data_IF_742800123132
#
_entry.id   IF_742800123132
#
_cell.length_a   1.000
_cell.length_b   1.000
_cell.length_c   1.000
_cell.angle_alpha   90.00
_cell.angle_beta   90.00
_cell.angle_gamma   90.00
#
_symmetry.space_group_name_H-M   'P 1'
#
loop_
_entity.id
_entity.type
_entity.pdbx_description
1 polymer ?
#
# COMPACT_ATOMS: atom_id res chain seq x y z
N UNK A 1 -29.62 0.06 -4.94
CA UNK A 1 -28.81 0.59 -3.64
C UNK A 1 -27.84 -0.19 -2.98
N UNK A 2 -26.53 0.25 -2.67
CA UNK A 2 -26.01 -0.76 -2.05
C UNK A 2 -26.22 -1.08 -0.79
N UNK A 3 -25.80 -2.77 -0.17
CA UNK A 3 -25.84 -2.90 0.89
C UNK A 3 -24.95 -2.61 1.92
N UNK A 4 -25.27 -2.38 2.85
CA UNK A 4 -24.11 -2.60 4.56
C UNK A 4 -22.99 -3.70 4.36
N UNK A 5 -21.92 -3.01 4.77
CA UNK A 5 -21.33 -4.52 4.58
C UNK A 5 -20.34 -4.51 3.13
N UNK A 6 -21.09 -4.03 2.32
CA UNK A 6 -20.17 -4.09 0.91
C UNK A 6 -18.84 -3.63 0.51
N UNK A 7 -17.82 -4.20 0.70
CA UNK A 7 -16.90 -3.60 0.41
C UNK A 7 -16.36 -2.56 -0.74
N UNK A 8 -15.37 -1.68 -0.61
CA UNK A 8 -14.86 -0.65 -1.76
C UNK A 8 -14.41 -1.10 -2.89
N UNK A 9 -13.66 -2.68 -3.13
CA UNK A 9 -13.45 -2.93 -4.55
C UNK A 9 -14.80 -3.04 -5.12
N UNK A 10 -15.67 -3.92 -4.27
CA UNK A 10 -17.19 -4.19 -5.29
C UNK A 10 -18.27 -3.08 -5.42
N UNK A 11 -17.63 -2.08 -4.90
CA UNK A 11 -18.88 -0.85 -5.51
C UNK A 11 -18.81 -0.03 -6.90
N UNK A 12 -19.20 -0.35 -7.31
CA UNK A 12 -19.46 -0.24 -8.89
C UNK A 12 -19.18 1.24 -9.00
N UNK A 13 -19.90 2.17 -8.26
CA UNK A 13 -19.93 3.68 -8.34
C UNK A 13 -19.10 4.59 -7.45
N UNK A 14 -17.97 3.89 -7.10
CA UNK A 14 -17.15 4.51 -6.59
C UNK A 14 -15.44 4.88 -7.49
N UNK A 15 -15.42 6.31 -8.10
CA UNK A 15 -14.49 6.57 -8.98
C UNK A 15 -13.18 6.82 -7.98
N UNK A 16 -12.14 6.84 -8.57
CA UNK A 16 -11.23 6.23 -7.78
C UNK A 16 -10.94 7.66 -7.05
N UNK A 17 -10.99 8.72 -7.50
CA UNK A 17 -11.36 9.87 -6.12
C UNK A 17 -12.22 9.82 -5.24
N UNK A 18 -13.41 9.21 -5.56
CA UNK A 18 -13.98 9.12 -3.81
C UNK A 18 -13.09 8.21 -3.13
N UNK A 19 -12.60 6.88 -3.39
CA UNK A 19 -11.69 6.00 -2.42
C UNK A 19 -10.81 6.96 -2.42
N UNK A 20 -10.39 7.35 -2.78
CA UNK A 20 -8.81 8.47 -2.22
C UNK A 20 -9.49 9.44 -1.26
N UNK A 21 -10.83 9.86 -1.53
CA UNK A 21 -10.96 11.25 -0.23
C UNK A 21 -11.37 10.11 1.12
N UNK A 22 -12.08 9.00 0.51
CA UNK A 22 -12.66 8.17 1.76
C UNK A 22 -11.21 7.44 2.54
N UNK A 23 -10.01 6.96 1.89
CA UNK A 23 -9.04 6.47 2.47
C UNK A 23 -8.14 7.33 3.74
N UNK A 24 -8.46 8.88 2.66
CA UNK A 24 -7.55 10.02 3.48
C UNK A 24 -8.22 10.32 4.94
N UNK A 25 -9.51 10.42 4.83
CA UNK A 25 -10.82 10.75 5.78
C UNK A 25 -10.37 10.01 7.35
N UNK A 26 -10.33 8.27 6.65
CA UNK A 26 -10.27 7.17 7.58
C UNK A 26 -9.15 7.34 8.07
N UNK A 27 -7.57 7.45 7.16
CA UNK A 27 -6.35 7.54 7.43
C UNK A 27 -6.35 9.12 8.87
N UNK A 28 -6.20 9.92 8.49
CA UNK A 28 -6.20 11.22 9.31
C UNK A 28 -7.00 10.84 10.64
N UNK A 29 -8.27 10.60 11.01
CA UNK A 29 -8.77 9.89 11.99
C UNK A 29 -7.51 8.86 12.65
N UNK A 30 -7.42 7.80 12.07
CA UNK A 30 -6.65 7.05 12.69
C UNK A 30 -4.91 7.94 13.33
N UNK A 31 -4.82 8.39 12.57
CA UNK A 31 -3.10 8.87 12.90
C UNK A 31 -3.33 10.27 13.47
N UNK A 32 -5.01 10.96 14.29
CA UNK A 32 -4.78 11.52 15.14
C UNK A 32 -5.33 10.66 16.35
N UNK A 33 -5.66 9.62 16.62
CA UNK A 33 -6.17 8.29 17.84
C UNK A 33 -5.23 8.83 19.05
N UNK A 34 -5.37 8.80 20.12
CA UNK A 34 -4.44 9.22 21.36
C UNK A 34 -3.93 7.90 21.26
N UNK A 35 -2.38 7.37 21.78
CA UNK A 35 -1.69 6.43 21.97
C UNK A 35 -1.90 5.86 23.17
N UNK A 36 -2.66 4.29 22.07
CA UNK A 36 -2.86 3.33 23.23
C UNK A 36 -1.25 3.19 24.59
N UNK A 37 -1.21 2.62 25.17
CA UNK A 37 -0.17 1.73 26.72
C UNK A 37 0.08 0.88 25.77
N UNK A 38 -0.57 0.06 24.65
CA UNK A 38 -0.01 -0.92 24.01
C UNK A 38 1.04 -1.08 22.96
N UNK A 39 2.44 -2.15 23.67
CA UNK A 39 3.40 -2.13 22.44
C UNK A 39 3.33 -2.33 21.45
N UNK A 40 2.73 -1.53 20.14
CA UNK A 40 2.63 -2.07 18.78
C UNK A 40 4.23 -2.48 18.41
N UNK A 41 4.37 -3.31 17.04
CA UNK A 41 5.21 -3.60 16.78
C UNK A 41 5.81 -2.48 15.34
N UNK A 42 7.22 -1.96 15.46
CA UNK A 42 7.71 -1.05 14.56
C UNK A 42 7.23 -1.62 13.32
N UNK A 43 7.05 -0.71 12.25
CA UNK A 43 6.97 -0.85 10.53
C UNK A 43 8.78 -1.38 10.70
N UNK A 44 9.57 -1.34 11.37
CA UNK A 44 11.48 -2.17 11.12
C UNK A 44 10.89 -3.48 11.29
N UNK A 45 9.91 -3.97 11.96
CA UNK A 45 10.02 -5.09 12.60
C UNK A 45 9.25 -5.79 11.39
N UNK A 46 8.15 -5.04 11.08
CA UNK A 46 7.19 -5.81 10.37
C UNK A 46 7.76 -6.07 8.45
N UNK A 47 8.05 -4.84 8.25
CA UNK A 47 8.52 -4.84 7.11
C UNK A 47 9.27 -5.68 6.30
N UNK A 48 10.71 -6.80 7.12
CA UNK A 48 10.87 -7.54 6.74
C UNK A 48 10.32 -9.00 6.70
N UNK A 49 9.14 -9.00 6.89
CA UNK A 49 8.13 -10.19 6.77
C UNK A 49 7.87 -10.24 5.87
N UNK A 50 7.28 -8.84 5.26
CA UNK A 50 6.42 -8.49 3.65
C UNK A 50 7.20 -9.14 2.54
N UNK A 51 8.55 -9.02 2.40
CA UNK A 51 9.26 -9.88 1.41
C UNK A 51 9.44 -10.84 1.12
N UNK A 52 9.62 -11.72 2.47
CA UNK A 52 9.49 -12.95 2.49
C UNK A 52 7.83 -13.29 1.99
N UNK A 53 6.74 -13.30 2.35
CA UNK A 53 5.52 -13.18 1.78
C UNK A 53 5.77 -13.06 0.65
N UNK A 54 6.08 -12.32 -0.42
CA UNK A 54 6.00 -11.77 -1.59
C UNK A 54 6.78 -13.15 -2.77
N UNK A 55 7.92 -13.13 -2.01
CA UNK A 55 8.77 -14.55 -2.34
C UNK A 55 7.72 -15.76 -2.57
N UNK A 56 7.53 -16.18 -1.38
CA UNK A 56 6.48 -17.08 -1.15
C UNK A 56 5.23 -17.72 -2.44
N UNK A 57 4.92 -16.21 -2.43
CA UNK A 57 3.74 -16.06 -3.28
C UNK A 57 3.71 -16.33 -5.11
N UNK A 58 5.20 -15.58 -4.75
CA UNK A 58 5.40 -15.82 -6.42
C UNK A 58 5.98 -17.21 -6.82
N UNK A 59 6.50 -18.07 -6.25
CA UNK A 59 6.90 -19.60 -6.35
C UNK A 59 5.14 -19.96 -6.02
N UNK A 60 4.70 -20.08 -5.91
CA UNK A 60 3.03 -20.36 -5.81
C UNK A 60 2.63 -20.29 -6.73
N UNK A 61 2.01 -18.87 -7.26
CA UNK A 61 1.58 -18.46 -8.44
C UNK A 61 2.29 -18.70 -9.65
N UNK A 62 3.60 -18.88 -9.91
CA UNK A 62 4.50 -19.49 -10.78
C UNK A 62 4.16 -21.10 -11.04
N UNK A 63 3.77 -21.99 -9.95
CA UNK A 63 3.81 -23.33 -9.71
C UNK A 63 2.56 -23.71 -10.12
N UNK A 64 1.11 -22.61 -9.74
CA UNK A 64 -0.08 -23.03 -9.74
C UNK A 64 -0.43 -22.57 -11.58
N UNK A 65 -0.07 -21.60 -12.20
CA UNK A 65 -0.29 -21.11 -13.08
C UNK A 65 0.73 -21.57 -14.39
N UNK A 66 2.02 -22.38 -14.08
CA UNK A 66 2.70 -22.82 -14.92
C UNK A 66 3.37 -21.59 -15.70
N UNK A 67 3.46 -20.28 -15.12
CA UNK A 67 4.55 -18.98 -15.94
C UNK A 67 5.42 -19.27 -14.99
N UNK A 68 6.79 -19.62 -15.04
CA UNK A 68 7.84 -20.26 -14.62
C UNK A 68 8.45 -17.95 -14.07
N UNK A 69 8.35 -17.33 -15.56
CA UNK A 69 8.99 -16.03 -15.39
C UNK A 69 7.89 -14.71 -14.81
N UNK A 70 7.02 -15.36 -14.54
CA UNK A 70 5.98 -14.12 -14.48
C UNK A 70 6.24 -13.77 -12.96
N UNK A 71 6.16 -12.26 -11.97
CA UNK A 71 6.73 -11.77 -11.55
C UNK A 71 8.63 -11.63 -11.36
N UNK A 72 9.00 -11.79 -12.11
CA UNK A 72 10.50 -11.82 -11.64
C UNK A 72 11.33 -10.42 -11.60
N UNK A 73 10.26 -9.46 -12.77
CA UNK A 73 10.76 -8.08 -12.52
C UNK A 73 10.41 -7.21 -11.13
N UNK A 74 9.37 -7.84 -10.18
CA UNK A 74 9.34 -7.46 -9.27
C UNK A 74 10.79 -8.35 -7.98
N UNK A 75 10.57 -9.82 -8.23
CA UNK A 75 11.50 -9.87 -7.81
C UNK A 75 12.76 -9.78 -7.96
N UNK A 76 13.62 -9.33 -8.90
CA UNK A 76 14.59 -8.60 -9.73
C UNK A 76 15.08 -7.31 -8.86
N UNK A 77 13.96 -6.42 -8.24
CA UNK A 77 14.08 -5.48 -7.39
C UNK A 77 13.41 -5.53 -6.40
N UNK A 78 13.62 -6.90 -5.58
CA UNK A 78 13.36 -6.76 -3.96
C UNK A 78 14.32 -5.97 -3.19
N UNK A 79 15.68 -6.27 -3.44
CA UNK A 79 16.81 -6.05 -2.73
C UNK A 79 17.05 -4.75 -2.69
N UNK A 80 16.64 -3.88 -4.16
CA UNK A 80 16.52 -2.40 -4.01
C UNK A 80 15.70 -1.29 -3.20
N UNK A 81 14.26 -2.02 -3.04
CA UNK A 81 12.87 -2.07 -2.58
C UNK A 81 13.42 -1.81 -0.86
N UNK A 82 13.93 -3.00 -0.61
CA UNK A 82 14.70 -3.29 0.93
C UNK A 82 15.47 -2.07 1.09
N UNK A 83 16.38 -1.31 0.35
CA UNK A 83 17.09 -0.99 1.13
C UNK A 83 16.88 0.72 1.20
N UNK A 84 15.66 0.84 -0.02
CA UNK A 84 14.67 2.22 -0.07
C UNK A 84 14.14 2.40 1.46
N UNK A 85 13.37 1.34 1.29
CA UNK A 85 12.46 1.02 2.73
C UNK A 85 12.98 1.35 3.77
N UNK A 86 14.72 0.82 4.51
CA UNK A 86 15.11 0.62 5.35
C UNK A 86 15.97 2.41 5.58
N UNK A 87 15.98 3.41 4.21
CA UNK A 87 16.13 4.40 4.44
C UNK A 87 15.17 5.13 5.24
N UNK A 88 14.21 4.89 4.22
CA UNK A 88 12.79 5.23 4.60
C UNK A 88 12.53 5.56 5.88
N UNK A 89 12.16 4.24 6.26
CA UNK A 89 12.28 3.94 8.14
C UNK A 89 13.49 4.76 9.10
N UNK A 90 14.37 4.81 8.45
CA UNK A 90 15.13 5.40 9.37
C UNK A 90 14.77 6.92 9.19
N UNK A 91 14.27 7.57 8.37
CA UNK A 91 14.40 8.90 8.38
C UNK A 91 12.85 9.42 8.70
N UNK A 92 11.75 8.59 9.46
CA UNK A 92 10.69 9.27 9.75
C UNK A 92 11.08 9.59 10.80
N UNK A 93 10.20 11.01 10.57
CA UNK A 93 10.22 12.28 11.79
C UNK A 93 9.20 12.06 12.75
N UNK A 94 7.76 11.34 12.29
CA UNK A 94 6.87 11.62 13.06
C UNK A 94 6.09 10.05 12.68
N UNK A 95 6.62 9.03 13.56
CA UNK A 95 5.73 7.86 13.14
C UNK A 95 4.16 7.72 14.10
N UNK A 96 3.46 7.19 13.37
CA UNK A 96 2.00 7.25 14.03
C UNK A 96 1.53 6.18 13.88
N UNK A 97 0.31 5.34 14.37
CA UNK A 97 -0.10 4.27 14.55
C UNK A 97 -1.16 3.92 13.16
N UNK A 98 -0.91 2.65 12.90
CA UNK A 98 -0.90 2.55 11.17
C UNK A 98 -1.82 1.30 11.50
N UNK A 99 -2.85 1.19 10.23
CA UNK A 99 -3.63 -0.12 10.39
C UNK A 99 -3.07 -1.22 10.00
N UNK A 100 -1.98 -0.91 8.73
CA UNK A 100 -1.23 -2.11 8.46
C UNK A 100 -1.72 -2.88 7.06
N UNK A 101 -3.03 -3.33 6.92
CA UNK A 101 -3.67 -3.87 6.24
C UNK A 101 -4.81 -3.14 5.75
N UNK A 102 -4.12 -1.67 5.01
CA UNK A 102 -5.33 -0.37 5.02
C UNK A 102 -5.54 -0.54 3.30
N UNK A 103 -6.47 -1.63 3.10
CA UNK A 103 -6.93 -2.23 1.66
C UNK A 103 -8.03 -1.69 1.35
N UNK A 104 -8.41 -1.22 0.03
CA UNK A 104 -10.03 -1.63 -0.44
C UNK A 104 -10.75 -2.57 -0.06
N UNK A 105 -10.18 -3.58 -0.11
CA UNK A 105 -11.18 -4.76 0.47
C UNK A 105 -11.73 -4.72 2.01
N UNK A 106 -11.14 -3.80 2.70
CA UNK A 106 -11.16 -3.55 3.83
C UNK A 106 -11.77 -2.42 4.75
N UNK A 107 -12.46 -1.76 3.40
CA UNK A 107 -12.93 -0.48 3.36
C UNK A 107 -14.34 -1.35 3.43
N UNK A 108 -15.29 -0.81 4.31
CA UNK A 108 -16.54 -1.30 4.22
C UNK A 108 -17.49 -0.31 4.65
N UNK A 109 -19.13 -0.11 3.63
CA UNK A 109 -20.18 0.47 3.72
C UNK A 109 -20.66 0.18 5.09
N UNK A 110 -20.52 1.69 6.04
CA UNK A 110 -21.08 1.87 7.48
C UNK A 110 -22.16 3.00 7.61
N UNK A 111 -23.13 2.70 7.71
CA UNK A 111 -24.13 3.74 7.73
C UNK A 111 -23.82 4.81 8.85
N UNK A 112 -23.55 3.70 10.03
CA UNK A 112 -23.72 4.22 11.17
C UNK A 112 -22.10 5.38 11.42
N UNK A 113 -21.28 4.85 10.33
CA UNK A 113 -19.78 5.30 10.95
C UNK A 113 -20.03 6.86 10.48
N UNK A 114 -19.43 7.68 10.74
CA UNK A 114 -18.86 9.23 10.44
C UNK A 114 -19.05 9.49 9.17
N UNK A 115 -18.28 8.66 8.66
CA UNK A 115 -18.10 9.27 6.90
C UNK A 115 -18.47 7.95 5.82
N UNK A 116 -19.36 7.08 6.51
CA UNK A 116 -20.72 6.27 5.85
C UNK A 116 -19.14 5.28 5.82
N UNK A 117 -18.17 5.07 6.19
CA UNK A 117 -17.29 3.63 5.53
C UNK A 117 -16.49 3.38 7.48
N UNK A 118 -15.72 2.49 7.34
CA UNK A 118 -15.23 1.83 8.41
C UNK A 118 -14.41 0.67 8.01
N UNK A 119 -12.99 1.04 7.97
CA UNK A 119 -12.05 0.06 8.10
C UNK A 119 -12.09 -1.32 9.29
N UNK A 120 -11.65 -2.69 8.28
CA UNK A 120 -11.77 -3.63 9.51
C UNK A 120 -10.19 -4.59 8.94
N UNK A 121 -10.18 -5.41 9.93
CA UNK A 121 -9.14 -6.55 10.23
C UNK A 121 -7.36 -5.51 9.99
N UNK A 122 -7.35 -4.89 11.25
CA UNK A 122 -5.81 -4.44 10.91
C UNK A 122 -4.60 -5.07 11.52
N UNK A 123 -3.68 -5.11 10.72
CA UNK A 123 -2.25 -5.87 11.53
C UNK A 123 -1.70 -4.54 12.03
N UNK A 124 -1.77 -3.99 13.26
CA UNK A 124 -1.23 -2.82 13.64
C UNK A 124 0.04 -2.38 14.14
N UNK A 125 0.61 -1.15 13.82
CA UNK A 125 2.54 -0.98 13.52
C UNK A 125 2.68 -0.11 13.85
N UNK A 126 3.44 1.00 14.65
CA UNK A 126 3.91 2.06 14.84
C UNK A 126 5.08 2.59 13.25
N UNK A 127 4.54 3.31 12.61
CA UNK A 127 5.39 3.62 11.44
C UNK A 127 5.65 4.81 10.72
N UNK A 128 6.12 4.74 9.66
CA UNK A 128 5.71 6.59 8.58
C UNK A 128 4.54 6.01 8.08
N UNK A 129 3.67 7.46 8.29
CA UNK A 129 2.15 7.39 7.47
C UNK A 129 2.55 7.91 6.03
N UNK A 130 3.60 7.72 5.12
CA UNK A 130 3.79 7.91 4.07
C UNK A 130 3.90 5.97 3.41
N UNK A 131 4.39 5.14 4.85
CA UNK A 131 4.00 3.67 4.48
C UNK A 131 2.62 3.39 4.23
N UNK A 132 1.92 3.84 4.59
CA UNK A 132 0.50 3.15 4.55
C UNK A 132 -0.28 4.18 3.90
N UNK A 133 0.21 5.19 2.61
CA UNK A 133 -0.39 5.46 1.94
C UNK A 133 0.11 4.79 0.57
N UNK A 134 1.69 5.02 0.48
CA UNK A 134 1.37 4.26 -0.65
C UNK A 134 1.46 2.33 -0.57
N UNK A 135 1.15 2.06 0.69
CA UNK A 135 0.32 0.39 0.33
C UNK A 135 -0.54 0.74 -0.23
N UNK A 136 -1.89 1.69 0.49
CA UNK A 136 -3.27 1.66 -0.46
C UNK A 136 -3.30 1.86 -1.68
N UNK A 137 -1.90 2.89 -1.52
CA UNK A 137 -2.11 2.76 -3.84
C UNK A 137 -1.25 2.12 -4.43
N UNK A 138 -0.58 1.57 -3.86
CA UNK A 138 0.17 0.15 -5.07
C UNK A 138 -0.93 -1.10 -4.58
N UNK A 139 -1.75 -1.55 -4.49
CA UNK A 139 -3.28 -2.47 -4.50
C UNK A 139 -4.39 -1.58 -5.33
N UNK A 140 -4.04 -0.48 -6.07
CA UNK A 140 -5.06 0.30 -7.01
C UNK A 140 -4.10 -0.27 -8.61
N UNK A 141 -5.04 -0.08 -9.76
CA UNK A 141 -4.46 -0.14 -11.04
C UNK A 141 -3.01 0.17 -11.64
N UNK A 142 -2.65 -0.43 -12.04
CA UNK A 142 -0.49 0.33 -12.32
C UNK A 142 -0.52 1.61 -12.38
N UNK A 143 -1.15 1.73 -13.73
CA UNK A 143 -1.49 3.59 -14.23
C UNK A 143 -1.82 4.55 -13.06
N UNK A 144 -3.07 3.78 -12.26
CA UNK A 144 -2.91 5.01 -10.76
C UNK A 144 -2.05 4.76 -9.46
N UNK A 145 -1.20 3.94 -9.38
CA UNK A 145 -0.27 3.79 -8.43
C UNK A 145 0.11 4.62 -7.64
N UNK A 146 0.74 6.01 -8.43
CA UNK A 146 1.74 6.60 -8.40
C UNK A 146 0.97 7.98 -8.56
N UNK A 147 0.29 8.62 -9.07
CA UNK A 147 -1.28 9.26 -8.86
C UNK A 147 -1.71 9.30 -7.34
N UNK A 148 -2.33 8.37 -7.43
CA UNK A 148 -2.88 7.55 -6.37
C UNK A 148 -2.29 7.97 -5.10
N UNK A 149 -0.55 7.71 -4.75
CA UNK A 149 -0.22 7.73 -3.43
C UNK A 149 -0.14 9.46 -3.14
N UNK A 150 0.51 10.44 -4.73
CA UNK A 150 0.90 11.82 -4.30
C UNK A 150 -0.62 12.42 -3.95
N UNK A 151 -2.05 12.25 -4.97
CA UNK A 151 -2.96 12.68 -4.13
C UNK A 151 -3.98 11.97 -2.49
N UNK A 152 -3.45 10.82 -2.36
CA UNK A 152 -3.59 10.80 -1.20
C UNK A 152 -3.23 11.45 -0.12
N UNK A 153 -1.78 11.66 -0.37
CA UNK A 153 -0.49 12.21 0.54
C UNK A 153 -0.62 13.99 0.63
N UNK A 154 -1.31 14.62 -0.33
CA UNK A 154 -1.54 15.95 -0.26
C UNK A 154 -2.87 15.91 0.67
N UNK A 155 -3.74 14.74 -0.07
CA UNK A 155 -5.12 15.32 1.55
C UNK A 155 -4.91 14.61 2.83
N UNK A 156 -3.97 14.05 2.97
CA UNK A 156 -3.52 13.59 4.25
C UNK A 156 -2.13 14.07 5.06
N UNK A 157 -2.15 15.12 4.38
CA UNK A 157 -0.56 16.04 5.07
C UNK A 157 0.89 15.51 4.93
N UNK A 158 0.73 14.04 3.95
CA UNK A 158 2.58 13.72 3.74
C UNK A 158 2.84 14.00 2.76
N UNK A 159 4.31 13.95 2.91
CA UNK A 159 4.94 14.56 1.93
C UNK A 159 4.76 13.71 0.88
N UNK A 160 4.79 14.04 -0.27
CA UNK A 160 4.15 13.37 -1.60
C UNK A 160 5.17 12.47 -2.34
N UNK A 161 6.44 12.72 -2.48
CA UNK A 161 7.40 12.11 -3.24
C UNK A 161 8.00 11.00 -2.27
N UNK A 162 7.56 11.42 -0.65
CA UNK A 162 8.17 9.83 0.57
C UNK A 162 6.79 8.95 0.30
N UNK A 163 5.89 9.42 -0.51
CA UNK A 163 4.29 8.93 -0.39
C UNK A 163 4.63 7.88 -1.63
N UNK A 164 5.27 8.54 -2.62
CA UNK A 164 5.27 7.96 -3.84
C UNK A 164 6.82 6.97 -4.13
N UNK A 165 7.56 6.91 -3.15
CA UNK A 165 8.94 6.25 -3.09
C UNK A 165 8.13 5.23 -2.18
N UNK A 166 7.73 5.48 -1.36
CA UNK A 166 6.81 4.04 -0.39
C UNK A 166 5.68 3.38 -1.73
N UNK A 167 5.09 4.07 -2.58
CA UNK A 167 4.42 3.35 -3.26
C UNK A 167 4.91 2.31 -4.48
N UNK A 168 5.98 2.96 -4.92
CA UNK A 168 7.27 2.43 -5.67
C UNK A 168 7.57 0.77 -4.96
N UNK A 169 7.99 0.88 -3.89
CA UNK A 169 8.17 -0.41 -2.85
C UNK A 169 7.35 -1.16 -2.69
N UNK A 170 5.81 -1.10 -2.49
CA UNK A 170 5.27 -1.67 -2.65
C UNK A 170 4.75 -2.18 -3.62
N UNK A 171 4.61 -1.42 -4.84
CA UNK A 171 4.46 -1.84 -6.61
C UNK A 171 5.39 -3.19 -6.64
N UNK A 172 6.79 -2.99 -6.14
CA UNK A 172 8.00 -4.32 -6.42
C UNK A 172 7.25 -5.31 -5.75
N UNK A 173 6.68 -5.23 -4.31
CA UNK A 173 6.29 -6.33 -3.52
C UNK A 173 4.59 -7.24 -4.95
N UNK A 174 3.88 -6.14 -4.69
CA UNK A 174 2.85 -6.75 -5.87
C UNK A 174 3.19 -7.52 -7.25
N UNK A 175 4.42 -7.11 -7.59
CA UNK A 175 4.71 -7.49 -8.95
C UNK A 175 5.30 -8.37 -8.25
N UNK A 176 5.89 -8.66 -7.83
CA UNK A 176 6.74 -10.06 -7.35
C UNK A 176 5.82 -11.11 -6.69
N UNK A 177 4.73 -10.90 -6.09
CA UNK A 177 3.96 -11.80 -5.68
C UNK A 177 3.07 -12.21 -7.11
N UNK A 178 2.88 -11.36 -7.95
CA UNK A 178 2.17 -11.92 -9.38
C UNK A 178 1.11 -12.40 -9.33
N UNK A 179 0.42 -12.26 -8.49
CA UNK A 179 -1.24 -12.24 -8.42
C UNK A 179 -2.60 -11.48 -9.63
N UNK A 180 -1.60 -10.72 -9.79
CA UNK A 180 -2.50 -9.41 -10.40
C UNK A 180 -3.08 -9.99 -11.94
N UNK A 181 -4.27 -9.51 -12.29
CA UNK A 181 -4.88 -9.64 -13.55
C UNK A 181 -4.09 -8.35 -14.48
N UNK A 182 -3.39 -7.05 -14.03
CA UNK A 182 -3.14 -6.43 -14.66
C UNK A 182 -1.46 -6.29 -14.58
N UNK A 183 -0.99 -7.33 -14.24
CA UNK A 183 0.44 -7.64 -13.81
C UNK A 183 1.19 -6.90 -15.53
N UNK A 184 1.17 -7.64 -16.21
CA UNK A 184 1.86 -7.00 -17.32
C UNK A 184 2.29 -5.49 -17.28
N UNK A 185 0.82 -4.51 -17.01
CA UNK A 185 1.40 -2.93 -16.55
C UNK A 185 1.93 -2.72 -15.09
N UNK A 186 1.91 -3.44 -14.46
CA UNK A 186 2.71 -3.23 -13.35
C UNK A 186 3.70 -3.36 -13.43
N UNK A 187 4.13 -4.46 -13.82
CA UNK A 187 5.75 -4.26 -14.27
C UNK A 187 6.35 -3.91 -15.27
N UNK A 188 5.34 -3.49 -16.48
CA UNK A 188 6.22 -2.12 -17.34
C UNK A 188 6.75 -1.16 -16.00
N UNK A 189 5.58 -1.15 -15.20
CA UNK A 189 5.40 0.63 -14.14
C UNK A 189 6.82 -0.15 -12.97
N UNK A 190 7.11 -0.93 -13.09
CA UNK A 190 8.19 -1.35 -11.90
C UNK A 190 9.59 -1.42 -12.84
N UNK A 191 9.52 -1.89 -13.75
CA UNK A 191 10.35 -1.45 -14.67
C UNK A 191 10.95 -0.18 -15.25
N UNK A 192 9.77 1.08 -15.14
CA UNK A 192 10.60 2.11 -15.40
C UNK A 192 11.64 3.01 -14.55
N UNK A 193 11.76 4.07 -15.80
CA UNK A 193 12.88 4.98 -14.70
C UNK A 193 12.42 5.66 -13.84
N UNK A 194 11.03 5.83 -13.60
CA UNK A 194 10.93 6.80 -12.53
C UNK A 194 10.50 5.90 -11.25
N UNK A 195 9.97 4.46 -11.31
CA UNK A 195 10.11 3.59 -10.21
C UNK A 195 12.05 3.94 -9.53
N UNK A 196 13.19 3.62 -10.70
CA UNK A 196 14.31 3.48 -10.28
C UNK A 196 14.22 4.83 -9.44
N UNK A 197 14.38 6.07 -10.01
CA UNK A 197 14.40 6.97 -9.36
C UNK A 197 14.30 6.91 -7.71
N UNK A 198 12.64 6.65 -7.60
CA UNK A 198 12.28 6.46 -6.40
C UNK A 198 12.69 6.21 -5.69
N UNK A 199 13.09 4.16 -5.80
CA UNK A 199 14.06 4.07 -5.34
C UNK A 199 15.53 3.79 -4.81
N UNK A 200 15.90 5.34 -5.62
CA UNK A 200 17.72 5.52 -5.15
C UNK A 200 17.73 6.49 -4.44
N UNK A 201 16.27 7.13 -3.91
CA UNK A 201 16.66 8.55 -3.29
C UNK A 201 16.79 9.67 -4.53
N UNK A 202 15.77 10.35 -4.59
CA UNK A 202 16.07 12.00 -5.67
C UNK A 202 16.86 12.96 -5.07
#
# INVERSE_FOLDING_TARGET
MTRPGTNASRTPRLAPDGLVEIAAELLRRLWRAEPSDYDFPGLAEVYPREEAVAQEDAAYERAVRGRPDRGSTGLDRLAVARSAAAELIATTGGPVLLHGDFLTKNLVRDRTAPVGWRSLDPLPMIGDPACEVGAFAAYLAAESILPAAETLAVRTGVEPERARAWAAIWAVHQSAQSWREDQDALDRLVGSAEINRLLRGG
#
